data_IF_813252129394
#
_entry.id   IF_813252129394
#
_cell.length_a   1.000
_cell.length_b   1.000
_cell.length_c   1.000
_cell.angle_alpha   90.00
_cell.angle_beta   90.00
_cell.angle_gamma   90.00
#
_symmetry.space_group_name_H-M   'P 1'
#
loop_
_entity.id
_entity.type
_entity.pdbx_description
1 polymer ?
#
# COMPACT_ATOMS: atom_id res chain seq x y z
N UNK A 1 12.47 -23.63 13.85
CA UNK A 1 13.75 -24.23 12.77
C UNK A 1 14.07 -23.05 11.88
N UNK A 2 15.35 -23.05 11.87
CA UNK A 2 15.37 -21.57 10.56
C UNK A 2 15.23 -22.09 9.51
N UNK A 3 13.78 -21.04 8.76
CA UNK A 3 13.83 -20.61 7.62
C UNK A 3 14.73 -20.62 6.82
N UNK A 4 15.41 -19.47 6.84
CA UNK A 4 16.45 -19.65 5.86
C UNK A 4 17.81 -20.15 5.28
N UNK A 5 17.82 -21.76 5.84
CA UNK A 5 18.70 -22.42 6.14
C UNK A 5 18.26 -23.32 4.57
N UNK A 6 16.60 -23.73 4.55
CA UNK A 6 16.21 -24.38 3.06
C UNK A 6 15.48 -23.80 1.90
N UNK A 7 15.24 -22.05 2.65
CA UNK A 7 14.85 -21.62 1.24
C UNK A 7 15.81 -20.16 0.91
N UNK A 8 16.98 -19.82 1.34
CA UNK A 8 18.13 -18.94 0.85
C UNK A 8 17.65 -17.67 1.71
N UNK A 9 18.83 -16.89 1.55
CA UNK A 9 18.85 -15.71 2.75
C UNK A 9 17.36 -14.56 2.44
N UNK A 10 17.07 -14.44 3.42
CA UNK A 10 16.39 -13.06 3.44
C UNK A 10 14.68 -14.00 3.23
N UNK A 11 14.34 -15.09 3.27
CA UNK A 11 13.08 -16.00 3.46
C UNK A 11 12.31 -15.54 3.98
N UNK A 12 12.99 -15.41 5.60
CA UNK A 12 11.85 -15.17 6.90
C UNK A 12 11.34 -13.52 6.21
N UNK A 13 11.88 -12.62 6.10
CA UNK A 13 11.80 -11.11 5.51
C UNK A 13 10.52 -11.10 4.83
N UNK A 14 10.84 -11.47 3.08
CA UNK A 14 10.21 -12.15 2.12
C UNK A 14 9.06 -12.46 2.90
N UNK A 15 8.61 -13.62 3.63
CA UNK A 15 7.55 -14.46 4.29
C UNK A 15 6.67 -12.99 4.66
N UNK A 16 7.35 -12.31 5.95
CA UNK A 16 6.79 -11.35 6.59
C UNK A 16 5.97 -10.15 5.73
N UNK A 17 6.93 -9.78 5.14
CA UNK A 17 6.99 -8.52 3.77
C UNK A 17 5.48 -9.42 2.97
N UNK A 18 4.94 -10.21 2.75
CA UNK A 18 3.69 -10.78 2.23
C UNK A 18 2.78 -10.93 3.01
N UNK A 19 3.00 -11.35 4.08
CA UNK A 19 1.78 -11.50 5.19
C UNK A 19 0.80 -10.45 5.18
N UNK A 20 2.51 -9.51 5.99
CA UNK A 20 1.95 -7.72 5.61
C UNK A 20 0.81 -7.17 4.61
N UNK A 21 1.46 -7.32 3.51
CA UNK A 21 1.14 -6.57 2.29
C UNK A 21 -0.23 -7.09 1.78
N UNK A 22 -0.72 -8.90 2.23
CA UNK A 22 -1.89 -9.62 2.32
C UNK A 22 -2.78 -8.51 2.84
N UNK A 23 -2.70 -8.26 4.20
CA UNK A 23 -3.39 -7.76 4.92
C UNK A 23 -3.72 -6.01 4.39
N UNK A 24 -2.53 -5.33 4.22
CA UNK A 24 -2.70 -4.04 3.93
C UNK A 24 -3.82 -4.31 2.36
N UNK A 25 -3.47 -5.00 1.20
CA UNK A 25 -4.16 -5.29 0.57
C UNK A 25 -5.34 -5.99 0.14
N UNK A 26 -5.98 -6.74 1.32
CA UNK A 26 -7.53 -6.59 1.60
C UNK A 26 -8.14 -5.34 2.21
N UNK A 27 -7.31 -5.03 3.32
CA UNK A 27 -8.35 -3.77 3.17
C UNK A 27 -8.33 -2.57 2.35
N UNK A 28 -7.78 -2.38 1.57
CA UNK A 28 -7.70 -1.70 0.38
C UNK A 28 -8.97 -2.28 -0.50
N UNK A 29 -8.82 -3.46 -1.04
CA UNK A 29 -10.24 -3.91 -1.48
C UNK A 29 -11.74 -3.90 -1.04
N UNK A 30 -11.41 -3.45 0.84
CA UNK A 30 -12.72 -3.23 1.09
C UNK A 30 -13.19 -2.04 1.35
N UNK A 31 -12.37 -0.68 1.19
CA UNK A 31 -12.55 0.17 0.61
C UNK A 31 -13.12 1.00 -0.58
N UNK A 32 -12.25 0.26 -1.45
CA UNK A 32 -12.79 0.81 -2.91
C UNK A 32 -13.65 -0.40 -3.48
N UNK A 33 -14.99 -0.51 -3.17
CA UNK A 33 -15.64 -1.84 -3.45
C UNK A 33 -16.35 -1.99 -5.16
N UNK A 34 -16.14 -0.60 -5.54
CA UNK A 34 -17.12 -0.79 -7.11
C UNK A 34 -16.85 0.75 -7.60
N UNK A 35 -16.82 0.58 -9.07
CA UNK A 35 -16.22 1.67 -9.67
C UNK A 35 -16.81 2.82 -9.52
N UNK A 36 -17.77 2.91 -8.82
CA UNK A 36 -18.95 4.52 -8.32
C UNK A 36 -18.34 4.90 -6.42
N UNK A 37 -17.57 4.08 -6.72
CA UNK A 37 -16.92 4.48 -4.83
C UNK A 37 -15.49 4.98 -5.00
N UNK A 38 -15.49 6.19 -4.05
CA UNK A 38 -14.36 6.50 -4.10
C UNK A 38 -13.26 6.57 -2.79
N UNK A 39 -12.37 6.29 -2.24
CA UNK A 39 -11.58 6.26 -0.66
C UNK A 39 -9.92 7.08 -1.33
N UNK A 40 -9.71 7.34 -0.31
CA UNK A 40 -8.45 7.95 0.02
C UNK A 40 -7.58 7.11 0.74
N UNK A 41 -6.62 6.69 0.27
CA UNK A 41 -5.51 5.30 1.31
C UNK A 41 -4.42 6.20 1.14
N UNK A 42 -3.99 6.29 2.77
CA UNK A 42 -3.18 6.75 3.14
C UNK A 42 -2.05 5.28 3.47
N UNK A 43 -0.65 5.60 3.37
CA UNK A 43 0.14 4.75 3.73
C UNK A 43 1.44 5.02 4.41
N UNK A 44 1.00 4.78 6.09
CA UNK A 44 2.01 5.96 7.31
C UNK A 44 2.96 4.95 7.84
N UNK A 45 4.02 4.61 7.21
CA UNK A 45 5.15 3.96 7.19
C UNK A 45 6.51 4.17 6.13
N UNK A 46 7.98 4.57 6.76
CA UNK A 46 8.64 4.50 5.23
C UNK A 46 8.87 3.71 4.95
N UNK A 47 9.05 2.46 5.35
CA UNK A 47 8.84 0.89 4.45
C UNK A 47 8.21 1.19 3.02
N UNK A 48 7.10 1.92 3.17
CA UNK A 48 6.11 1.91 2.11
C UNK A 48 6.74 2.53 0.67
N UNK A 49 8.20 3.32 1.09
CA UNK A 49 9.05 3.87 0.37
C UNK A 49 9.67 3.10 -0.75
N UNK A 50 9.64 1.64 -0.18
CA UNK A 50 11.19 0.45 -0.83
C UNK A 50 10.48 0.17 -1.73
N UNK A 51 11.10 -0.14 -2.93
CA UNK A 51 10.60 -0.79 -4.35
C UNK A 51 9.82 -2.02 -3.73
N UNK A 52 10.27 -3.04 -3.18
CA UNK A 52 9.34 -4.78 -2.96
C UNK A 52 7.83 -4.08 -2.26
N UNK A 53 8.12 -3.26 -1.71
CA UNK A 53 6.35 -3.04 -0.64
C UNK A 53 6.19 -1.98 -1.75
N UNK A 54 6.03 -1.34 -2.45
CA UNK A 54 5.36 -0.59 -3.29
C UNK A 54 4.89 -1.82 -4.56
N UNK A 55 5.98 -2.57 -5.05
CA UNK A 55 5.56 -3.80 -6.47
C UNK A 55 4.54 -4.72 -5.70
N UNK A 56 4.24 -4.87 -4.24
CA UNK A 56 3.30 -5.47 -3.56
C UNK A 56 1.95 -5.11 -3.54
N UNK A 57 1.81 -3.75 -4.35
CA UNK A 57 0.39 -3.56 -4.15
C UNK A 57 0.00 -3.72 -5.63
N UNK A 58 -1.56 -4.05 -5.39
CA UNK A 58 -2.17 -4.17 -6.11
C UNK A 58 -1.26 -2.83 -7.82
N UNK A 59 -1.52 -3.78 -8.86
CA UNK A 59 -1.43 -2.57 -10.25
C UNK A 59 -2.43 -1.58 -10.35
N UNK A 60 -3.38 -1.51 -9.62
CA UNK A 60 -4.53 -0.68 -10.08
C UNK A 60 -4.65 0.66 -9.00
N UNK A 61 -3.70 0.45 -7.90
CA UNK A 61 -3.52 1.29 -7.13
C UNK A 61 -2.07 1.85 -7.02
N UNK A 62 -1.49 1.26 -7.61
CA UNK A 62 0.06 1.92 -8.30
C UNK A 62 0.25 2.71 -9.71
N UNK A 63 -0.91 2.98 -9.91
CA UNK A 63 -0.98 4.02 -10.47
C UNK A 63 -1.80 5.70 -10.04
N UNK A 64 -2.12 5.20 -9.05
CA UNK A 64 -2.84 6.58 -8.45
C UNK A 64 -1.61 6.72 -7.30
N UNK A 65 -0.58 5.82 -6.78
CA UNK A 65 0.12 6.30 -5.37
C UNK A 65 1.33 7.35 -5.74
N UNK A 66 1.17 7.81 -4.77
CA UNK A 66 1.99 9.14 -4.81
C UNK A 66 2.93 9.36 -3.03
N UNK A 67 4.24 9.64 -3.42
CA UNK A 67 5.26 10.11 -2.32
C UNK A 67 5.11 11.12 -1.74
N UNK A 68 4.53 11.78 -0.37
CA UNK A 68 4.51 13.36 -0.50
C UNK A 68 4.85 13.16 0.69
N UNK A 69 4.94 14.36 1.44
CA UNK A 69 5.13 14.94 2.58
C UNK A 69 3.59 15.37 3.30
N UNK A 70 3.46 15.49 4.70
CA UNK A 70 2.24 15.27 5.31
C UNK A 70 1.46 16.52 4.60
N UNK A 71 1.75 17.53 4.59
CA UNK A 71 0.72 19.11 4.07
C UNK A 71 0.31 18.82 2.82
N UNK A 72 1.31 18.46 1.36
CA UNK A 72 1.07 17.78 0.29
C UNK A 72 -0.22 16.86 0.26
N UNK A 73 -0.01 15.94 1.04
CA UNK A 73 -0.96 14.73 1.30
C UNK A 73 -2.18 15.02 1.74
N UNK A 74 -2.30 16.39 2.70
CA UNK A 74 -3.47 16.29 3.60
C UNK A 74 -4.30 17.37 2.35
N UNK A 75 -3.37 18.24 1.72
CA UNK A 75 -4.04 19.03 0.83
C UNK A 75 -4.47 17.74 -0.84
N UNK A 76 -4.05 17.34 -0.93
CA UNK A 76 -4.69 16.54 -2.22
C UNK A 76 -5.58 15.48 -1.58
N UNK A 77 -5.49 15.09 -0.39
CA UNK A 77 -6.61 14.59 -0.05
C UNK A 77 -7.90 15.39 -0.09
N UNK A 78 -7.63 16.49 0.62
CA UNK A 78 -8.99 17.59 0.61
C UNK A 78 -9.78 17.67 -0.69
N UNK A 79 -9.03 18.09 -1.84
CA UNK A 79 -9.06 18.59 -2.90
C UNK A 79 -10.14 17.42 -3.76
N UNK A 80 -9.33 16.16 -3.47
CA UNK A 80 -10.39 14.74 -4.06
C UNK A 80 -11.29 14.95 -3.42
N UNK A 81 -11.96 14.95 -2.49
CA UNK A 81 -13.48 14.75 -1.67
C UNK A 81 -14.03 15.82 -1.99
N UNK A 82 -13.12 17.18 -2.20
CA UNK A 82 -14.26 18.20 -2.76
C UNK A 82 -14.69 18.28 -4.92
N UNK A 83 -13.93 18.05 -5.30
CA UNK A 83 -14.31 17.61 -6.65
C UNK A 83 -14.81 16.65 -6.80
N UNK A 84 -15.77 15.87 -5.60
CA UNK A 84 -16.23 14.11 -5.84
C UNK A 84 -17.63 14.29 -4.96
N UNK A 85 -17.94 15.58 -4.53
CA UNK A 85 -19.31 15.95 -3.99
C UNK A 85 -20.25 15.30 -4.57
#
# INVERSE_FOLDING_TARGET
MNVNSKLGSGAGQKFYENQCMKAVNQCIGRAVRHRNDFAAVLLLDERYNRMSVKNALPNWIKRSLKTCEYEESFKQITQFFTRRK
#
